data_IF_392079565929
#
_entry.id   IF_392079565929
#
_cell.length_a   1.000
_cell.length_b   1.000
_cell.length_c   1.000
_cell.angle_alpha   90.00
_cell.angle_beta   90.00
_cell.angle_gamma   90.00
#
_symmetry.space_group_name_H-M   'P 1'
#
loop_
_entity.id
_entity.type
_entity.pdbx_description
1 polymer ?
#
# COMPACT_ATOMS: atom_id res chain seq x y z
N UNK A 1 -22.62 -36.21 -15.39
CA UNK A 1 -22.97 -34.85 -14.18
C UNK A 1 -21.48 -35.15 -13.16
N UNK A 2 -20.56 -34.75 -13.95
CA UNK A 2 -19.17 -34.71 -12.59
C UNK A 2 -18.70 -33.50 -12.20
N UNK A 3 -18.70 -33.24 -10.71
CA UNK A 3 -18.30 -32.50 -10.02
C UNK A 3 -17.01 -31.41 -10.09
N UNK A 4 -16.93 -30.41 -10.26
CA UNK A 4 -15.98 -29.08 -10.43
C UNK A 4 -15.99 -28.35 -9.22
N UNK A 5 -15.65 -28.84 -7.77
CA UNK A 5 -15.64 -28.63 -7.17
C UNK A 5 -14.04 -28.35 -6.09
N UNK A 6 -13.25 -29.21 -6.52
CA UNK A 6 -12.22 -29.58 -5.61
C UNK A 6 -10.65 -29.13 -6.16
N UNK A 7 -10.79 -27.82 -7.68
CA UNK A 7 -9.87 -26.91 -7.62
C UNK A 7 -9.52 -25.63 -6.59
N UNK A 8 -10.40 -25.27 -6.29
CA UNK A 8 -10.32 -23.50 -5.55
C UNK A 8 -9.85 -23.70 -4.28
N UNK A 9 -9.81 -25.28 -3.46
CA UNK A 9 -9.56 -25.16 -1.92
C UNK A 9 -8.31 -25.72 -2.12
N UNK A 10 -7.38 -26.29 -2.79
CA UNK A 10 -6.48 -26.87 -2.77
C UNK A 10 -5.42 -25.32 -3.32
N UNK A 11 -5.70 -24.62 -3.93
CA UNK A 11 -5.55 -23.19 -4.10
C UNK A 11 -4.91 -22.35 -2.85
N UNK A 12 -6.36 -22.17 -2.18
CA UNK A 12 -6.38 -21.20 -0.68
C UNK A 12 -5.30 -21.93 0.53
N UNK A 13 -5.65 -23.15 0.26
CA UNK A 13 -4.51 -24.36 1.37
C UNK A 13 -3.30 -23.77 1.40
N UNK A 14 -2.44 -23.53 -0.44
CA UNK A 14 -1.34 -23.38 -0.63
C UNK A 14 -1.02 -22.51 0.18
N UNK A 15 -1.79 -21.48 -0.24
CA UNK A 15 -1.58 -19.79 -0.24
C UNK A 15 -1.03 -19.68 1.68
N UNK A 16 -2.32 -20.24 2.29
CA UNK A 16 -2.19 -20.30 4.33
C UNK A 16 -0.64 -20.88 4.17
N UNK A 17 -0.37 -21.71 3.85
CA UNK A 17 0.89 -22.64 4.22
C UNK A 17 2.15 -22.18 3.89
N UNK A 18 2.14 -20.96 2.61
CA UNK A 18 3.29 -20.27 2.33
C UNK A 18 3.25 -19.16 3.44
N UNK A 19 2.55 -18.51 3.97
CA UNK A 19 2.02 -17.11 4.62
C UNK A 19 2.88 -17.93 6.19
N UNK A 20 2.54 -19.50 6.97
CA UNK A 20 2.33 -19.96 7.89
C UNK A 20 4.69 -20.37 7.84
N UNK A 21 4.72 -20.68 6.70
CA UNK A 21 6.22 -20.90 6.92
C UNK A 21 7.19 -19.46 6.96
N UNK A 22 6.63 -18.37 6.99
CA UNK A 22 7.67 -16.82 6.77
C UNK A 22 7.38 -16.73 8.36
N UNK A 23 6.27 -17.08 8.78
CA UNK A 23 6.68 -16.98 10.75
C UNK A 23 6.94 -17.98 11.05
N UNK A 24 7.70 -19.26 10.68
CA UNK A 24 8.40 -20.37 11.17
C UNK A 24 9.78 -20.12 11.64
N UNK A 25 10.32 -19.39 10.78
CA UNK A 25 12.08 -18.95 10.53
C UNK A 25 11.93 -17.89 11.59
N UNK A 26 11.65 -17.24 12.32
CA UNK A 26 12.03 -15.91 13.23
C UNK A 26 12.25 -16.56 14.51
N UNK A 27 13.15 -17.79 14.51
CA UNK A 27 13.74 -18.13 15.51
C UNK A 27 15.27 -17.98 15.73
N UNK A 28 16.02 -16.55 16.70
CA UNK A 28 17.02 -16.72 17.41
C UNK A 28 17.89 -15.77 16.14
N UNK A 29 17.66 -14.47 16.00
CA UNK A 29 18.14 -13.75 15.90
C UNK A 29 18.71 -12.80 17.49
N UNK A 30 19.35 -13.50 17.94
CA UNK A 30 19.61 -12.52 19.47
C UNK A 30 19.94 -11.15 18.71
N UNK A 31 19.86 -10.63 18.49
CA UNK A 31 20.74 -8.83 17.97
C UNK A 31 21.18 -8.74 19.50
N UNK A 32 22.06 -8.38 19.72
CA UNK A 32 22.99 -7.98 21.04
C UNK A 32 22.65 -6.67 21.23
N UNK A 33 21.62 -6.81 22.66
CA UNK A 33 21.04 -5.82 22.77
C UNK A 33 22.40 -4.34 23.38
N UNK A 34 22.76 -3.21 22.29
CA UNK A 34 23.59 -1.93 22.27
C UNK A 34 22.51 -1.65 21.30
N UNK A 35 21.30 -1.58 21.19
CA UNK A 35 20.63 -0.16 20.66
C UNK A 35 20.04 0.70 21.44
N UNK A 36 20.84 1.32 20.78
CA UNK A 36 20.36 3.29 21.49
C UNK A 36 19.52 3.52 21.11
N UNK A 37 18.27 3.55 21.91
CA UNK A 37 16.72 4.19 21.42
C UNK A 37 17.04 4.73 19.95
N UNK A 38 16.08 4.29 18.86
CA UNK A 38 15.46 4.45 17.47
C UNK A 38 15.38 6.24 18.41
N UNK A 39 16.30 7.23 17.97
CA UNK A 39 15.81 9.00 17.44
C UNK A 39 15.05 9.23 16.23
N UNK A 40 13.85 9.07 16.28
CA UNK A 40 13.21 9.67 14.96
C UNK A 40 13.12 11.28 15.89
N UNK A 41 14.09 11.95 14.87
CA UNK A 41 14.13 13.51 15.47
C UNK A 41 14.40 13.85 13.78
N UNK A 42 13.35 15.21 13.35
CA UNK A 42 13.88 15.89 12.51
C UNK A 42 13.33 15.59 11.64
N UNK A 43 13.12 15.83 10.63
CA UNK A 43 12.67 15.43 8.70
C UNK A 43 12.88 14.21 8.85
N UNK A 44 11.98 13.39 8.33
CA UNK A 44 12.26 12.26 7.34
C UNK A 44 11.73 12.34 5.81
N UNK A 45 12.19 11.34 5.44
CA UNK A 45 12.06 10.41 3.90
C UNK A 45 11.95 9.56 3.72
N UNK A 46 11.33 9.12 2.83
CA UNK A 46 11.51 7.28 2.53
C UNK A 46 10.62 6.98 1.19
N UNK A 47 11.23 6.03 0.46
CA UNK A 47 10.57 5.16 -0.75
C UNK A 47 10.82 4.07 -0.94
N UNK A 48 10.46 3.38 -1.84
CA UNK A 48 10.23 1.79 -1.83
C UNK A 48 9.20 1.31 -3.09
N UNK A 49 9.05 0.36 -3.64
CA UNK A 49 8.61 -0.89 -4.61
C UNK A 49 8.48 -2.40 -4.09
N UNK A 50 7.18 -2.17 -4.67
CA UNK A 50 6.46 -3.55 -4.11
C UNK A 50 5.42 -3.83 -4.91
N UNK A 51 4.67 -4.80 -4.76
CA UNK A 51 3.96 -5.37 -5.28
C UNK A 51 2.17 -5.30 -4.81
N UNK A 52 1.00 -4.64 -5.78
CA UNK A 52 -0.24 -4.84 -4.49
C UNK A 52 -1.46 -4.98 -5.94
N UNK A 53 -2.17 -5.60 -5.42
CA UNK A 53 -3.54 -5.91 -5.86
C UNK A 53 -4.50 -4.64 -5.51
N UNK A 54 -5.36 -4.52 -6.76
CA UNK A 54 -6.56 -3.29 -6.81
C UNK A 54 -7.87 -4.16 -6.84
N UNK A 55 -8.71 -3.96 -6.65
CA UNK A 55 -9.95 -4.18 -6.60
C UNK A 55 -10.71 -2.77 -7.31
N UNK A 56 -11.85 -2.57 -8.12
CA UNK A 56 -12.63 -1.85 -8.06
C UNK A 56 -13.73 -1.98 -8.36
N UNK A 57 -15.28 -0.84 -7.81
CA UNK A 57 -16.17 -1.23 -8.62
C UNK A 57 -17.38 0.02 -8.63
N UNK A 58 -18.41 0.13 -9.07
CA UNK A 58 -19.23 1.02 -9.68
C UNK A 58 -20.46 0.53 -9.36
N UNK A 59 -21.29 1.95 -9.50
CA UNK A 59 -22.83 2.03 -9.09
C UNK A 59 -23.15 1.06 -10.79
N UNK A 60 -23.44 -0.05 -10.63
CA UNK A 60 -24.26 -0.93 -12.22
C UNK A 60 -23.28 -1.29 -12.83
N UNK A 61 -21.89 -1.35 -13.03
CA UNK A 61 -21.14 -1.91 -13.51
C UNK A 61 -20.22 -3.50 -12.65
N UNK A 62 -20.38 -4.01 -11.62
CA UNK A 62 -20.46 -4.80 -10.76
C UNK A 62 -19.24 -4.39 -9.98
N UNK A 63 -18.38 -5.55 -9.40
CA UNK A 63 -17.11 -5.67 -8.81
C UNK A 63 -15.89 -6.05 -9.71
N UNK A 64 -15.26 -5.41 -10.36
CA UNK A 64 -13.80 -6.25 -11.36
C UNK A 64 -13.03 -6.92 -10.23
N UNK A 65 -12.85 -7.97 -10.88
CA UNK A 65 -12.13 -9.04 -10.37
C UNK A 65 -10.55 -8.42 -9.87
N UNK A 66 -9.65 -8.73 -8.57
CA UNK A 66 -8.27 -8.23 -8.33
C UNK A 66 -7.42 -8.19 -9.34
N UNK A 67 -6.64 -7.08 -9.72
CA UNK A 67 -5.83 -7.40 -10.46
C UNK A 67 -4.44 -7.00 -9.53
N UNK A 68 -3.25 -7.38 -10.13
CA UNK A 68 -2.08 -7.73 -8.98
C UNK A 68 -1.20 -6.96 -10.19
N UNK A 69 -0.59 -6.25 -9.46
CA UNK A 69 0.71 -5.25 -10.21
C UNK A 69 1.49 -4.68 -9.20
N UNK A 70 2.21 -3.89 -9.89
CA UNK A 70 3.68 -3.20 -9.92
C UNK A 70 2.97 -2.04 -8.39
N UNK A 71 3.67 -2.29 -7.59
CA UNK A 71 3.34 -0.91 -6.82
C UNK A 71 4.72 -0.02 -6.33
N UNK A 72 4.35 1.42 -6.27
CA UNK A 72 5.85 2.52 -5.23
C UNK A 72 5.02 3.07 -4.01
N UNK A 73 5.45 3.46 -3.58
CA UNK A 73 5.36 4.43 -2.10
C UNK A 73 6.42 5.62 -1.97
N UNK A 74 6.23 6.29 -1.93
CA UNK A 74 7.17 7.73 -1.52
C UNK A 74 6.53 8.29 -0.45
N UNK A 75 7.24 8.78 0.72
CA UNK A 75 6.79 9.35 2.27
C UNK A 75 7.95 10.30 2.85
N UNK A 76 7.23 11.35 3.26
CA UNK A 76 8.16 12.66 3.78
C UNK A 76 7.68 13.36 5.05
N UNK A 77 8.19 13.71 6.05
CA UNK A 77 7.67 14.68 7.21
C UNK A 77 8.13 14.76 8.34
N UNK A 78 7.88 15.04 9.19
CA UNK A 78 8.45 15.45 10.43
C UNK A 78 8.13 14.85 12.04
N UNK A 79 8.92 14.40 12.59
CA UNK A 79 8.98 14.05 13.95
C UNK A 79 7.89 15.04 14.56
N UNK A 80 6.47 14.22 15.26
CA UNK A 80 6.25 14.96 16.61
C UNK A 80 7.01 14.82 17.81
N UNK A 81 6.99 13.37 18.18
CA UNK A 81 7.82 12.86 19.20
C UNK A 81 8.34 11.43 18.61
N UNK A 82 8.77 11.16 19.44
CA UNK A 82 9.72 10.08 19.73
C UNK A 82 9.13 8.65 18.80
N UNK A 83 7.61 8.95 19.19
CA UNK A 83 6.47 7.89 18.88
C UNK A 83 5.85 8.20 17.89
N UNK A 84 5.59 9.38 17.85
CA UNK A 84 4.94 9.91 16.21
C UNK A 84 5.00 10.93 15.31
N UNK A 85 5.00 10.09 14.06
CA UNK A 85 5.57 11.23 13.12
C UNK A 85 4.34 11.30 12.45
N UNK A 86 4.62 12.58 11.53
CA UNK A 86 3.64 13.02 10.44
C UNK A 86 4.16 13.69 9.22
N UNK A 87 3.12 13.11 8.12
CA UNK A 87 3.61 13.50 6.86
C UNK A 87 2.76 13.27 5.69
N UNK A 88 3.28 13.18 4.72
CA UNK A 88 2.29 13.08 3.38
C UNK A 88 3.33 11.93 2.82
N UNK A 89 2.32 11.05 2.18
CA UNK A 89 2.66 9.51 1.41
C UNK A 89 1.50 9.32 0.39
N UNK A 90 2.36 9.55 -0.57
CA UNK A 90 1.94 9.17 -2.04
C UNK A 90 2.26 7.38 -2.16
N UNK A 91 1.32 6.61 -2.69
CA UNK A 91 0.92 5.67 -2.76
C UNK A 91 0.92 5.48 -4.70
N UNK A 92 1.36 4.43 -5.80
CA UNK A 92 1.21 4.34 -6.76
C UNK A 92 1.08 2.57 -6.77
N UNK A 93 0.23 2.52 -8.31
CA UNK A 93 -0.11 1.05 -8.68
C UNK A 93 0.22 0.99 -10.24
N UNK A 94 0.11 0.43 -10.69
CA UNK A 94 0.32 0.40 -12.43
C UNK A 94 0.49 -1.00 -12.84
N UNK A 95 -0.44 -1.16 -13.61
CA UNK A 95 -0.40 -2.45 -14.65
C UNK A 95 -0.74 -2.26 -15.69
N UNK A 96 0.09 -3.01 -16.96
CA UNK A 96 -0.96 -2.92 -17.96
C UNK A 96 -1.78 -4.38 -18.73
N UNK A 97 -3.28 -3.84 -19.37
CA UNK A 97 -3.94 -4.82 -19.26
C UNK A 97 -4.06 -4.78 -20.65
N UNK A 98 -3.71 -5.71 -21.90
CA UNK A 98 -4.03 -5.83 -23.31
C UNK A 98 -4.28 -4.34 -24.13
N UNK A 99 -2.88 -4.06 -23.66
CA UNK A 99 -2.61 -2.46 -24.26
C UNK A 99 -3.04 -1.52 -23.59
N UNK A 100 -4.21 -1.53 -22.58
CA UNK A 100 -4.68 -0.81 -21.44
C UNK A 100 -3.57 -0.31 -20.39
N UNK A 101 -3.30 0.54 -19.92
CA UNK A 101 -2.74 1.29 -19.18
C UNK A 101 -3.61 2.08 -17.91
N UNK A 102 -3.34 0.40 -16.70
CA UNK A 102 -4.34 1.04 -15.64
C UNK A 102 -3.60 1.71 -14.53
N UNK A 103 -3.86 2.97 -13.78
CA UNK A 103 -3.31 3.34 -12.63
C UNK A 103 -3.84 4.02 -11.47
N UNK A 104 -3.64 3.79 -10.60
CA UNK A 104 -3.98 3.73 -9.29
C UNK A 104 -3.35 4.90 -8.47
N UNK A 105 -3.43 5.63 -7.81
CA UNK A 105 -2.73 6.93 -6.92
C UNK A 105 -3.43 6.83 -6.07
N UNK A 106 -2.93 7.80 -4.94
CA UNK A 106 -3.42 8.23 -3.43
C UNK A 106 -2.21 9.16 -3.27
N UNK A 107 -2.77 10.57 -2.60
CA UNK A 107 -1.21 10.85 -1.87
C UNK A 107 -2.65 11.76 -0.84
N UNK A 108 -2.03 11.35 0.69
CA UNK A 108 -2.50 11.81 1.99
C UNK A 108 -1.50 12.25 3.11
N UNK A 109 -2.12 12.77 3.84
CA UNK A 109 -1.58 13.38 5.27
C UNK A 109 -1.47 12.24 6.36
N UNK A 110 -0.59 11.76 6.48
CA UNK A 110 -0.29 10.49 7.56
C UNK A 110 0.46 10.54 8.59
N UNK A 111 -0.31 9.83 9.55
CA UNK A 111 0.31 9.56 10.98
C UNK A 111 0.77 8.30 10.91
N UNK A 112 2.41 8.05 11.27
CA UNK A 112 2.48 7.22 12.16
C UNK A 112 3.20 7.01 13.41
N UNK A 113 2.48 6.02 14.26
CA UNK A 113 2.67 5.82 15.64
C UNK A 113 3.46 4.29 15.69
N UNK A 114 4.37 4.73 16.77
CA UNK A 114 5.04 3.39 17.19
C UNK A 114 4.96 3.24 18.53
N UNK A 115 4.60 1.76 18.84
CA UNK A 115 3.90 1.72 19.98
C UNK A 115 4.93 1.42 20.96
N UNK A 116 6.21 1.09 20.58
CA UNK A 116 7.28 1.15 21.61
C UNK A 116 8.56 1.62 21.02
N UNK A 117 9.63 2.68 21.88
CA UNK A 117 10.30 3.65 21.38
C UNK A 117 11.77 2.39 20.81
N UNK A 118 11.62 1.48 21.63
CA UNK A 118 12.81 0.19 20.90
C UNK A 118 12.55 -0.98 19.76
N UNK A 119 10.87 -0.86 19.40
CA UNK A 119 10.37 -1.87 18.49
C UNK A 119 10.44 -0.74 17.29
N UNK A 120 10.59 -1.30 15.85
CA UNK A 120 10.94 -0.60 14.96
C UNK A 120 9.25 -0.85 14.21
N UNK A 121 8.64 -1.83 14.90
CA UNK A 121 7.00 -1.76 14.46
C UNK A 121 6.03 -0.22 14.88
N UNK A 122 5.28 0.14 13.22
CA UNK A 122 4.53 0.93 13.31
C UNK A 122 3.28 0.43 12.70
N UNK A 123 2.18 1.18 13.25
CA UNK A 123 0.94 1.39 12.73
C UNK A 123 0.97 2.62 11.90
N UNK A 124 0.73 2.87 10.92
CA UNK A 124 -0.21 4.23 10.08
C UNK A 124 -1.58 4.44 9.74
N UNK A 125 -1.82 5.55 9.57
CA UNK A 125 -3.35 6.17 9.17
C UNK A 125 -3.05 7.63 8.32
N UNK A 126 -4.13 7.47 7.50
CA UNK A 126 -4.01 8.49 6.82
C UNK A 126 -5.33 8.95 5.72
N UNK A 127 -5.74 10.14 5.33
CA UNK A 127 -6.46 10.55 4.42
C UNK A 127 -5.74 11.78 3.45
N UNK A 128 -6.42 11.76 2.51
CA UNK A 128 -5.77 12.76 1.17
C UNK A 128 -6.84 12.60 -0.06
N UNK A 129 -6.45 12.45 -1.28
CA UNK A 129 -6.57 12.03 -2.82
C UNK A 129 -6.48 10.64 -3.04
N UNK A 130 -7.80 10.23 -3.44
CA UNK A 130 -7.38 8.81 -4.17
C UNK A 130 -7.64 9.16 -5.64
N UNK A 131 -7.10 8.60 -6.89
CA UNK A 131 -6.85 8.45 -8.35
C UNK A 131 -6.83 7.30 -9.05
N UNK A 132 -7.88 7.48 -10.03
CA UNK A 132 -7.57 6.23 -11.02
C UNK A 132 -7.60 7.08 -12.67
N UNK A 133 -7.05 6.55 -13.17
CA UNK A 133 -6.44 6.44 -14.45
C UNK A 133 -6.41 4.53 -15.32
N UNK A 134 -7.33 4.61 -16.38
CA UNK A 134 -7.10 3.37 -17.48
C UNK A 134 -6.83 4.11 -18.85
N UNK A 135 -5.55 4.04 -19.71
CA UNK A 135 -5.43 4.56 -21.23
C UNK A 135 -4.79 3.66 -21.99
N UNK A 136 -5.95 4.08 -23.06
CA UNK A 136 -5.84 3.00 -24.48
C UNK A 136 -5.49 3.72 -25.63
N UNK A 137 -4.31 4.17 -25.87
CA UNK A 137 -3.74 4.79 -27.06
C UNK A 137 -4.19 6.37 -26.75
N UNK A 138 -5.44 7.42 -27.47
CA UNK A 138 -5.84 8.57 -27.35
C UNK A 138 -6.96 8.06 -25.81
N UNK A 139 -7.18 6.86 -25.74
CA UNK A 139 -9.04 7.39 -24.75
C UNK A 139 -8.20 7.44 -23.51
N UNK A 140 -9.15 7.96 -22.76
CA UNK A 140 -8.82 8.01 -21.09
C UNK A 140 -9.92 8.01 -20.49
N UNK A 141 -9.88 7.28 -19.32
CA UNK A 141 -10.87 7.02 -18.46
C UNK A 141 -9.85 7.51 -16.99
N UNK A 142 -10.65 8.65 -16.28
CA UNK A 142 -10.09 9.04 -15.05
C UNK A 142 -11.15 9.33 -14.28
N UNK A 143 -11.28 9.48 -12.99
CA UNK A 143 -11.55 9.84 -11.70
C UNK A 143 -10.25 9.64 -10.69
N UNK A 144 -11.54 11.05 -9.52
CA UNK A 144 -10.52 11.17 -8.60
C UNK A 144 -11.87 11.60 -7.36
N UNK A 145 -11.12 11.38 -6.27
CA UNK A 145 -11.69 11.14 -5.42
C UNK A 145 -11.87 11.35 -3.74
N UNK A 146 -11.81 11.40 -2.34
CA UNK A 146 -11.22 10.99 -1.02
C UNK A 146 -10.96 9.32 -1.07
N UNK A 147 -9.65 9.66 -0.32
CA UNK A 147 -8.54 8.40 -0.15
C UNK A 147 -8.36 8.26 0.96
N UNK A 148 -8.38 7.20 1.72
CA UNK A 148 -8.37 6.58 2.96
C UNK A 148 -6.66 5.49 2.99
N UNK A 149 -5.93 5.63 3.84
CA UNK A 149 -5.04 4.69 4.38
C UNK A 149 -4.75 4.52 5.13
N UNK A 150 -4.48 2.72 5.18
CA UNK A 150 -4.19 1.92 6.62
C UNK A 150 -3.21 1.54 6.36
N UNK A 151 -2.42 1.06 7.69
CA UNK A 151 -1.75 0.13 7.58
C UNK A 151 -0.51 -0.42 8.28
N UNK A 152 0.61 -1.09 8.22
CA UNK A 152 1.83 -1.70 9.09
C UNK A 152 2.91 -1.69 8.85
N UNK A 153 4.00 -1.33 9.43
CA UNK A 153 5.50 -1.73 8.84
C UNK A 153 6.41 -1.86 9.89
N UNK A 154 7.46 -1.94 9.95
CA UNK A 154 8.98 -2.60 10.65
C UNK A 154 10.09 -2.01 10.01
N UNK A 155 10.62 -0.60 10.61
CA UNK A 155 11.88 -0.18 10.74
C UNK A 155 13.12 -1.03 11.46
N UNK A 156 13.53 -1.59 9.68
CA UNK A 156 14.82 -2.60 10.68
C UNK A 156 16.05 -1.47 10.27
N UNK A 157 16.84 -1.13 11.02
CA UNK A 157 18.05 -0.34 11.27
C UNK A 157 19.28 -0.56 9.89
N UNK A 158 19.83 -0.02 9.44
CA UNK A 158 21.13 -0.36 8.64
C UNK A 158 22.20 0.51 8.10
N UNK A 159 21.97 1.47 9.28
CA UNK A 159 23.24 2.74 9.73
C UNK A 159 22.32 3.57 10.18
N UNK A 160 23.02 4.45 10.76
CA UNK A 160 22.89 5.35 12.25
C UNK A 160 21.65 6.47 12.08
N UNK A 161 21.21 6.59 10.38
CA UNK A 161 19.93 7.51 9.93
C UNK A 161 19.64 6.90 8.48
N UNK A 162 19.84 5.81 8.69
CA UNK A 162 18.50 4.67 7.77
C UNK A 162 17.88 3.53 8.27
N UNK A 163 16.93 3.46 8.03
CA UNK A 163 16.17 2.25 7.65
C UNK A 163 15.49 1.57 6.51
N UNK A 164 15.77 0.11 6.39
CA UNK A 164 14.93 -0.71 5.23
C UNK A 164 13.63 -0.96 6.08
N UNK A 165 12.42 -0.68 5.56
CA UNK A 165 11.06 -0.93 6.00
C UNK A 165 10.15 -1.92 5.24
N UNK A 166 9.82 -3.05 5.55
CA UNK A 166 8.58 -4.05 5.20
C UNK A 166 7.50 -3.14 5.48
N UNK A 167 7.01 -2.88 4.40
CA UNK A 167 5.79 -2.55 5.16
C UNK A 167 4.05 -3.22 3.90
N UNK A 168 3.45 -2.89 4.95
CA UNK A 168 1.83 -3.54 4.45
C UNK A 168 0.93 -2.32 4.19
N UNK A 169 0.14 -1.76 3.44
CA UNK A 169 -1.03 -0.79 2.98
C UNK A 169 -2.05 -1.18 2.39
N UNK A 170 -3.06 -0.56 3.03
CA UNK A 170 -4.37 -0.55 2.45
C UNK A 170 -5.16 0.74 1.91
N UNK A 171 -5.26 0.88 1.09
CA UNK A 171 -5.78 2.30 0.31
C UNK A 171 -6.98 1.91 0.15
N UNK A 172 -7.96 2.89 0.79
CA UNK A 172 -9.69 2.89 -0.04
C UNK A 172 -9.32 3.91 -0.33
N UNK A 173 -10.34 4.52 -2.17
CA UNK A 173 -10.80 5.36 -2.60
C UNK A 173 -12.32 5.08 -3.06
N UNK A 174 -12.98 6.54 -2.66
CA UNK A 174 -14.44 6.50 -3.46
C UNK A 174 -13.94 8.13 -4.25
N UNK A 175 -14.16 7.59 -5.75
CA UNK A 175 -13.71 8.49 -6.85
C UNK A 175 -14.83 9.29 -7.40
N UNK A 176 -15.99 8.95 -6.59
CA UNK A 176 -17.33 9.27 -7.39
C UNK A 176 -17.42 9.21 -9.11
N UNK A 177 -17.60 10.23 -9.67
CA UNK A 177 -17.72 9.84 -11.09
C UNK A 177 -16.77 9.64 -11.76
N UNK A 178 -16.69 8.62 -12.52
CA UNK A 178 -15.64 8.86 -13.89
C UNK A 178 -15.99 9.87 -15.41
N UNK A 179 -15.06 9.95 -15.38
CA UNK A 179 -15.22 11.07 -16.77
C UNK A 179 -14.04 9.73 -17.96
N UNK A 180 -14.32 9.80 -19.28
CA UNK A 180 -14.48 9.14 -19.94
C UNK A 180 -13.74 10.40 -21.28
N UNK A 181 -12.84 10.53 -21.71
CA UNK A 181 -12.60 11.69 -22.82
C UNK A 181 -12.96 13.10 -21.77
N UNK A 182 -13.10 13.49 -20.57
CA UNK A 182 -13.75 14.35 -20.46
C UNK A 182 -15.56 14.65 -20.14
N UNK A 183 -16.10 13.65 -20.22
CA UNK A 183 -17.58 13.38 -20.05
C UNK A 183 -17.89 12.33 -18.91
N UNK A 184 -18.71 12.57 -17.91
CA UNK A 184 -19.46 11.44 -17.48
C UNK A 184 -19.87 9.86 -17.87
N UNK A 185 -19.11 9.47 -17.17
CA UNK A 185 -19.61 7.73 -17.80
C UNK A 185 -19.99 6.91 -16.95
N UNK A 186 -19.61 6.60 -15.75
CA UNK A 186 -19.88 6.04 -14.70
C UNK A 186 -19.81 6.53 -13.25
N UNK A 187 -20.77 6.70 -12.09
CA UNK A 187 -20.64 6.99 -11.05
C UNK A 187 -20.88 6.07 -9.61
N UNK A 188 -20.19 6.68 -8.82
CA UNK A 188 -20.39 5.75 -7.43
C UNK A 188 -18.81 4.96 -7.53
N UNK A 189 -17.52 5.26 -8.22
CA UNK A 189 -17.01 4.72 -8.41
C UNK A 189 -16.14 4.37 -7.15
N UNK A 190 -15.83 3.47 -6.69
CA UNK A 190 -15.06 3.00 -5.71
C UNK A 190 -13.41 2.13 -6.13
N UNK A 191 -12.32 2.16 -5.21
CA UNK A 191 -11.22 0.92 -5.45
C UNK A 191 -10.83 0.78 -4.24
N UNK A 192 -10.10 -0.37 -3.80
CA UNK A 192 -9.36 -0.69 -2.90
C UNK A 192 -8.14 -0.67 -3.55
N UNK A 193 -6.91 -0.71 -2.57
CA UNK A 193 -5.05 -1.21 -3.30
C UNK A 193 -4.92 -1.71 -1.83
N UNK A 194 -4.44 -3.00 -1.87
CA UNK A 194 -3.73 -3.61 -1.29
C UNK A 194 -2.35 -3.47 -1.31
N UNK A 195 -1.13 -3.28 -0.71
CA UNK A 195 0.31 -3.57 -1.47
C UNK A 195 1.01 -4.00 0.13
N UNK A 196 2.07 -4.83 -0.52
CA UNK A 196 3.34 -4.68 0.52
C UNK A 196 4.20 -4.09 -0.42
N UNK A 197 5.28 -2.93 0.22
CA UNK A 197 6.66 -2.63 0.02
C UNK A 197 7.53 -2.54 0.27
N UNK A 198 8.22 -2.83 0.05
CA UNK A 198 10.11 -2.50 0.14
C UNK A 198 10.35 -0.89 1.08
N UNK A 199 10.40 -0.53 1.06
CA UNK A 199 11.38 0.95 1.77
C UNK A 199 12.61 1.07 1.83
N UNK A 200 13.21 2.42 1.83
CA UNK A 200 14.34 3.07 2.20
C UNK A 200 13.85 4.26 2.78
N UNK A 201 14.22 4.32 4.33
CA UNK A 201 13.73 5.68 4.99
C UNK A 201 14.96 6.65 6.10
N UNK A 202 15.32 7.72 5.58
CA UNK A 202 16.44 8.36 6.03
C UNK A 202 15.51 9.33 7.32
N UNK A 203 16.20 9.41 8.87
CA UNK A 203 15.54 10.20 10.00
C UNK A 203 16.65 11.49 9.99
#
# INVERSE_FOLDING_TARGET
>A
MLSRGSSTRVKLLASALVLAALCTSATTARAQDNEAPRVHQGFWIGGGLGYGSVSSSCDGCGSSDSECGFSGLLRLGGTLSEQVLLGVESDGWYKDINGTTNTVGNLSAAVYVYPSKTMGMFLKGGAGVAGYQAKNGSDKLDGYGVGLIGGLGYDIPIGGHTAFTPMATLTWGNLGDLSFNGQSSASGAKQTLLQVVFTFSAY
#
